data_IF_054003072347
#
_entry.id   IF_054003072347
#
_cell.length_a   1.000
_cell.length_b   1.000
_cell.length_c   1.000
_cell.angle_alpha   90.00
_cell.angle_beta   90.00
_cell.angle_gamma   90.00
#
_symmetry.space_group_name_H-M   'P 1'
#
loop_
_entity.id
_entity.type
_entity.pdbx_description
1 polymer ?
#
# COMPACT_ATOMS: atom_id res chain seq x y z
N UNK A 1 -14.17 55.72 -48.05
CA UNK A 1 -12.91 55.23 -47.85
C UNK A 1 -13.39 54.33 -46.64
N UNK A 2 -13.33 52.72 -46.66
CA UNK A 2 -13.82 52.11 -45.48
C UNK A 2 -12.50 51.02 -45.49
N UNK A 3 -12.50 50.45 -44.23
CA UNK A 3 -11.91 48.99 -43.82
C UNK A 3 -10.33 49.47 -42.40
N UNK A 4 -10.17 48.83 -41.86
CA UNK A 4 -8.88 48.55 -40.80
C UNK A 4 -9.26 48.71 -39.54
N UNK A 5 -10.39 48.78 -38.74
CA UNK A 5 -10.15 49.16 -37.39
C UNK A 5 -11.43 48.10 -36.23
N UNK A 6 -11.12 46.13 -36.53
CA UNK A 6 -11.85 45.60 -36.11
C UNK A 6 -11.36 43.87 -36.55
N UNK A 7 -10.45 43.60 -35.73
CA UNK A 7 -9.32 42.60 -35.56
C UNK A 7 -8.37 42.34 -35.12
N UNK A 8 -8.51 42.65 -33.71
CA UNK A 8 -7.78 42.58 -32.32
C UNK A 8 -7.92 42.14 -30.92
N UNK A 9 -9.01 41.49 -31.34
CA UNK A 9 -9.87 41.67 -28.93
C UNK A 9 -10.04 40.03 -29.36
N UNK A 10 -9.71 39.20 -30.11
CA UNK A 10 -10.24 37.66 -29.95
C UNK A 10 -9.14 36.45 -29.87
N UNK A 11 -7.98 36.79 -28.88
CA UNK A 11 -6.86 36.02 -28.89
C UNK A 11 -6.26 35.87 -27.17
N UNK A 12 -7.57 35.91 -25.79
CA UNK A 12 -7.01 35.99 -24.94
C UNK A 12 -8.31 34.66 -23.99
N UNK A 13 -8.29 33.87 -24.50
CA UNK A 13 -9.31 32.43 -24.31
C UNK A 13 -8.21 31.11 -24.37
N UNK A 14 -7.98 30.63 -23.62
CA UNK A 14 -7.48 29.04 -23.47
C UNK A 14 -5.89 29.04 -23.41
N UNK A 15 -5.63 29.29 -21.75
CA UNK A 15 -5.03 28.78 -21.09
C UNK A 15 -5.58 28.65 -19.89
N UNK A 16 -6.65 28.14 -19.75
CA UNK A 16 -7.26 27.31 -18.38
C UNK A 16 -6.75 26.07 -18.93
N UNK A 17 -5.30 25.93 -18.21
CA UNK A 17 -4.83 24.50 -18.55
C UNK A 17 -5.94 23.87 -17.24
N UNK A 18 -5.98 22.74 -17.71
CA UNK A 18 -6.63 21.61 -16.65
C UNK A 18 -5.82 21.77 -15.47
N UNK A 19 -6.07 22.12 -14.68
CA UNK A 19 -5.73 21.73 -13.23
C UNK A 19 -5.98 20.11 -12.99
N UNK A 20 -4.87 19.33 -13.55
CA UNK A 20 -5.20 17.83 -13.14
C UNK A 20 -5.13 17.97 -11.44
N UNK A 21 -6.38 17.54 -11.06
CA UNK A 21 -6.80 17.64 -9.50
C UNK A 21 -6.27 15.96 -9.53
N UNK A 22 -5.08 15.95 -9.16
CA UNK A 22 -4.10 14.70 -8.12
C UNK A 22 -5.41 14.54 -7.12
N UNK A 23 -6.09 13.52 -7.69
CA UNK A 23 -6.84 12.98 -6.46
C UNK A 23 -5.71 13.09 -5.17
N UNK A 24 -6.19 13.76 -4.05
CA UNK A 24 -5.40 13.10 -2.76
C UNK A 24 -5.53 11.71 -2.71
N UNK A 25 -4.45 10.30 -2.95
CA UNK A 25 -4.58 9.64 -2.66
C UNK A 25 -4.70 9.47 -0.90
N UNK A 26 -5.83 8.73 -0.75
CA UNK A 26 -5.64 8.52 1.16
C UNK A 26 -4.81 8.51 1.58
N UNK A 27 -3.66 9.62 2.27
CA UNK A 27 -3.23 8.92 3.64
C UNK A 27 -3.21 8.03 3.98
N UNK A 28 -3.53 6.95 4.01
CA UNK A 28 -3.45 5.91 4.93
C UNK A 28 -2.86 5.56 6.53
N UNK A 29 -2.69 6.52 7.37
CA UNK A 29 -1.69 6.48 8.49
C UNK A 29 -1.16 5.84 8.95
N UNK A 30 0.08 5.22 8.42
CA UNK A 30 1.12 4.40 8.88
C UNK A 30 1.73 5.08 10.11
N UNK A 31 2.64 4.18 10.76
CA UNK A 31 3.72 4.58 11.58
C UNK A 31 4.49 5.52 11.05
N UNK A 32 5.18 6.38 12.00
CA UNK A 32 5.80 7.78 11.23
C UNK A 32 7.06 7.53 12.11
N UNK A 33 8.06 8.10 11.03
CA UNK A 33 9.58 8.64 11.33
C UNK A 33 9.90 10.19 10.79
N UNK A 34 10.74 10.92 11.85
CA UNK A 34 11.00 12.30 11.47
C UNK A 34 12.32 12.10 11.47
N UNK A 35 12.66 12.55 10.33
CA UNK A 35 14.35 13.27 9.49
C UNK A 35 14.73 14.61 9.43
N UNK A 36 15.77 14.57 10.53
CA UNK A 36 15.63 16.59 10.78
C UNK A 36 16.79 17.12 9.48
N UNK A 37 17.84 15.84 9.39
CA UNK A 37 19.18 16.05 8.41
C UNK A 37 18.61 15.38 6.82
N UNK A 38 18.27 14.27 6.84
CA UNK A 38 18.04 13.72 5.62
C UNK A 38 17.42 14.06 4.67
N UNK A 39 17.51 14.24 3.29
CA UNK A 39 16.33 14.87 2.65
C UNK A 39 15.02 13.89 1.96
N UNK A 40 14.34 14.14 1.58
CA UNK A 40 13.76 13.50 1.03
C UNK A 40 13.81 12.44 0.15
N UNK A 41 14.85 12.32 -1.05
CA UNK A 41 15.52 11.27 -2.05
C UNK A 41 16.67 10.21 -0.86
N UNK A 42 17.02 10.87 0.15
CA UNK A 42 17.96 10.02 0.94
C UNK A 42 17.33 8.85 1.60
N UNK A 43 15.89 9.53 2.64
CA UNK A 43 14.95 8.58 2.85
C UNK A 43 14.42 7.60 2.57
N UNK A 44 14.01 8.05 0.83
CA UNK A 44 13.42 7.31 0.15
C UNK A 44 14.27 6.38 -0.90
N UNK A 45 15.38 6.34 -0.86
CA UNK A 45 16.47 5.20 -0.98
C UNK A 45 16.59 4.53 0.00
N UNK A 46 16.79 5.14 1.42
CA UNK A 46 16.98 4.30 2.53
C UNK A 46 15.65 3.55 2.51
N UNK A 47 14.77 3.99 2.41
CA UNK A 47 13.73 3.00 2.66
C UNK A 47 13.45 2.10 1.49
N UNK A 48 13.72 2.47 0.29
CA UNK A 48 14.21 1.21 -0.78
C UNK A 48 14.95 0.37 -0.23
N UNK A 49 15.84 0.39 0.35
CA UNK A 49 16.95 -0.26 0.87
C UNK A 49 16.42 -1.40 1.78
N UNK A 50 15.57 -0.73 3.21
CA UNK A 50 14.98 -1.45 4.21
C UNK A 50 14.27 -2.16 3.67
N UNK A 51 13.46 -2.80 2.67
CA UNK A 51 12.43 -3.68 2.41
C UNK A 51 12.84 -4.08 1.09
N UNK A 52 13.89 -3.99 0.41
CA UNK A 52 14.68 -4.48 -0.33
C UNK A 52 15.36 -6.16 0.21
N UNK A 53 14.66 -7.30 -0.22
CA UNK A 53 15.06 -8.50 0.71
C UNK A 53 13.99 -9.02 1.18
N UNK A 54 12.97 -8.68 2.72
CA UNK A 54 12.51 -9.49 3.15
C UNK A 54 11.34 -9.21 2.39
N UNK A 55 11.14 -8.27 0.98
CA UNK A 55 9.87 -7.74 0.29
C UNK A 55 10.39 -7.34 -0.81
N UNK A 56 9.75 -8.09 -1.62
CA UNK A 56 9.55 -7.81 -3.40
C UNK A 56 8.67 -6.54 -3.56
N UNK A 57 9.20 -5.55 -4.63
CA UNK A 57 8.44 -4.38 -5.06
C UNK A 57 7.36 -4.76 -6.05
N UNK A 58 6.58 -4.32 -5.81
CA UNK A 58 5.47 -4.03 -6.66
C UNK A 58 5.41 -2.75 -7.44
N UNK A 59 5.95 -1.55 -6.86
CA UNK A 59 5.61 -0.47 -6.97
C UNK A 59 6.85 0.84 -6.28
N UNK A 60 6.97 1.29 -7.34
CA UNK A 60 7.90 2.51 -7.18
C UNK A 60 8.07 3.74 -7.91
N UNK A 61 6.80 4.50 -6.94
CA UNK A 61 7.43 6.09 -7.88
C UNK A 61 7.85 6.91 -6.88
N UNK A 62 9.03 7.00 -7.66
CA UNK A 62 10.13 8.47 -7.40
C UNK A 62 9.61 9.77 -7.13
N UNK A 63 8.64 9.50 -7.88
CA UNK A 63 7.66 11.58 -8.37
C UNK A 63 7.16 11.33 -7.49
N UNK A 64 6.39 10.67 -6.57
CA UNK A 64 5.51 10.92 -5.51
C UNK A 64 6.05 10.06 -4.38
N UNK A 65 7.36 9.93 -4.29
CA UNK A 65 8.18 9.08 -3.27
C UNK A 65 7.20 8.31 -2.39
N UNK A 66 6.77 7.50 -3.45
CA UNK A 66 6.07 5.97 -3.05
C UNK A 66 6.12 4.62 -3.00
N UNK A 67 5.97 3.59 -2.20
CA UNK A 67 6.64 2.47 -2.48
C UNK A 67 5.81 1.63 -1.99
N UNK A 68 5.48 0.47 -2.75
CA UNK A 68 4.18 -0.23 -2.28
C UNK A 68 5.13 -1.92 -2.72
N UNK A 69 4.89 -2.87 -1.83
CA UNK A 69 5.43 -4.25 -1.94
C UNK A 69 4.28 -5.29 -2.36
N UNK A 70 4.30 -6.58 -3.48
CA UNK A 70 3.90 -7.60 -3.64
C UNK A 70 3.04 -8.25 -2.34
N UNK A 71 2.29 -8.52 -2.12
CA UNK A 71 1.46 -9.03 -1.41
C UNK A 71 2.54 -10.66 -1.24
N UNK A 72 3.05 -10.57 0.09
CA UNK A 72 3.66 -11.83 0.94
C UNK A 72 2.95 -12.75 1.48
N UNK A 73 2.86 -13.87 1.27
CA UNK A 73 2.22 -14.87 1.93
C UNK A 73 2.63 -15.70 3.11
N UNK A 74 2.56 -15.59 4.05
CA UNK A 74 3.32 -16.06 5.41
C UNK A 74 1.89 -17.19 6.11
N UNK A 75 2.61 -18.33 6.67
CA UNK A 75 1.87 -19.22 7.56
C UNK A 75 2.15 -18.81 9.10
N UNK A 76 0.90 -18.63 9.94
CA UNK A 76 1.03 -18.40 11.56
C UNK A 76 -0.04 -18.28 12.52
N UNK A 77 0.22 -18.07 13.30
CA UNK A 77 -1.37 -17.31 14.18
C UNK A 77 -1.43 -16.06 13.88
N UNK A 78 -0.41 -15.47 13.07
CA UNK A 78 -0.55 -14.04 12.73
C UNK A 78 -2.34 -13.56 11.84
N UNK A 79 -3.21 -12.85 12.46
CA UNK A 79 -4.45 -12.57 11.34
C UNK A 79 -5.31 -13.54 11.97
N UNK A 80 -5.59 -14.18 13.65
CA UNK A 80 -6.20 -15.02 14.17
C UNK A 80 -6.77 -13.62 15.08
N UNK A 81 -7.31 -12.96 14.38
CA UNK A 81 -8.73 -11.72 15.41
C UNK A 81 -10.39 -12.40 15.55
N UNK A 82 -10.26 -13.50 14.95
CA UNK A 82 -11.51 -14.25 15.07
C UNK A 82 -11.79 -15.24 16.30
N UNK A 83 -12.58 -15.41 17.47
CA UNK A 83 -12.93 -16.57 18.18
C UNK A 83 -12.62 -17.98 17.41
N UNK A 84 -13.52 -17.88 16.41
CA UNK A 84 -13.00 -19.42 15.61
C UNK A 84 -11.55 -19.74 15.53
N UNK A 85 -11.19 -18.38 14.66
CA UNK A 85 -9.55 -19.01 14.68
C UNK A 85 -8.68 -19.41 15.67
N UNK A 86 -9.27 -19.15 16.79
CA UNK A 86 -8.24 -19.91 18.12
C UNK A 86 -8.77 -20.96 18.25
N UNK A 87 -9.73 -22.14 18.03
CA UNK A 87 -10.60 -23.33 18.15
C UNK A 87 -10.31 -24.21 17.54
N UNK A 88 -10.01 -23.84 16.03
CA UNK A 88 -9.42 -24.78 15.03
C UNK A 88 -7.82 -24.74 15.12
N UNK A 89 -7.09 -25.76 15.33
CA UNK A 89 -5.37 -25.69 15.81
C UNK A 89 -5.40 -25.93 14.39
N UNK A 90 -4.74 -24.79 13.41
CA UNK A 90 -4.52 -24.78 12.08
C UNK A 90 -3.81 -23.46 11.59
N UNK A 91 -3.02 -23.59 10.67
CA UNK A 91 -1.52 -22.78 10.53
C UNK A 91 -2.73 -21.71 9.35
N UNK A 92 -2.68 -20.10 9.83
CA UNK A 92 -3.55 -19.46 8.94
C UNK A 92 -2.86 -19.16 7.82
N UNK A 93 -3.40 -19.12 6.50
CA UNK A 93 -2.67 -18.54 5.55
C UNK A 93 -2.74 -17.02 5.71
N UNK A 94 -1.80 -15.97 6.06
CA UNK A 94 -1.76 -14.84 5.87
C UNK A 94 -0.90 -14.21 4.72
N UNK A 95 -0.86 -12.67 4.80
CA UNK A 95 0.02 -12.22 3.28
C UNK A 95 0.08 -10.38 4.37
N UNK A 96 1.61 -10.39 3.75
CA UNK A 96 1.37 -8.58 4.53
C UNK A 96 1.96 -8.13 3.15
N UNK A 97 1.33 -6.49 3.61
CA UNK A 97 1.67 -5.54 2.28
C UNK A 97 1.98 -4.23 2.68
N UNK A 98 3.12 -4.36 2.30
CA UNK A 98 4.23 -3.12 3.24
C UNK A 98 4.12 -1.57 2.07
N UNK A 99 3.47 -0.50 2.41
CA UNK A 99 2.91 0.71 1.60
C UNK A 99 3.89 1.79 2.68
N UNK A 100 4.92 2.77 1.88
CA UNK A 100 5.94 3.32 2.35
C UNK A 100 5.49 4.99 1.67
N UNK A 101 5.11 5.78 2.32
CA UNK A 101 5.04 7.27 1.73
C UNK A 101 6.41 8.26 2.41
N UNK A 102 7.23 8.87 1.69
CA UNK A 102 8.49 9.73 2.14
C UNK A 102 7.24 11.63 1.82
N UNK A 103 7.26 11.64 2.65
CA UNK A 103 7.28 13.42 2.29
C UNK A 103 7.94 14.20 3.03
N UNK A 104 7.61 15.94 2.97
CA UNK A 104 8.51 17.02 3.41
C UNK A 104 7.86 17.69 3.68
N UNK A 105 7.64 18.22 5.49
CA UNK A 105 6.95 18.75 6.28
C UNK A 105 6.94 20.16 5.58
N UNK A 106 5.87 21.45 6.02
CA UNK A 106 5.94 22.63 5.60
C UNK A 106 7.37 23.15 6.54
N UNK A 107 7.78 22.59 7.40
CA UNK A 107 8.95 22.91 8.01
C UNK A 107 10.31 22.85 7.54
N UNK A 108 10.08 22.21 6.03
CA UNK A 108 11.62 21.20 5.55
C UNK A 108 11.77 20.12 6.14
N UNK A 109 11.25 19.62 7.17
CA UNK A 109 11.57 17.87 7.79
C UNK A 109 11.21 16.97 6.57
N UNK A 110 11.69 15.93 6.62
CA UNK A 110 11.79 14.77 6.26
C UNK A 110 10.61 14.32 6.95
N UNK A 111 9.80 13.61 6.33
CA UNK A 111 8.99 12.60 7.11
C UNK A 111 8.24 10.93 6.50
N UNK A 112 9.09 10.00 6.82
CA UNK A 112 8.49 8.41 6.21
C UNK A 112 7.43 8.08 7.30
N UNK A 113 6.35 7.08 6.32
CA UNK A 113 4.93 6.79 6.66
C UNK A 113 5.52 5.37 6.28
N UNK A 114 5.13 4.47 7.37
CA UNK A 114 5.19 2.87 6.68
C UNK A 114 3.67 2.52 7.39
N UNK A 115 3.31 1.81 6.49
CA UNK A 115 2.19 0.88 7.08
C UNK A 115 2.14 -0.28 6.20
N UNK A 116 2.05 -1.64 7.18
CA UNK A 116 1.99 -3.02 7.04
C UNK A 116 0.76 -3.60 7.10
N UNK A 117 0.13 -3.64 6.16
CA UNK A 117 -1.32 -4.39 5.93
C UNK A 117 -1.22 -6.14 6.61
N UNK A 118 -1.92 -6.23 7.26
CA UNK A 118 -1.76 -8.16 7.30
C UNK A 118 -3.31 -8.31 6.59
N UNK A 119 -3.65 -9.39 5.73
CA UNK A 119 -4.97 -9.63 5.14
C UNK A 119 -4.57 -11.21 5.59
N UNK A 120 -5.79 -11.38 5.67
CA UNK A 120 -6.22 -12.97 6.32
C UNK A 120 -7.26 -13.34 4.94
N UNK A 121 -6.15 -15.11 4.29
CA UNK A 121 -7.60 -15.63 3.33
C UNK A 121 -8.48 -16.13 3.78
N UNK A 122 -9.42 -15.65 3.56
CA UNK A 122 -10.82 -16.06 3.78
C UNK A 122 -11.77 -17.13 3.31
N UNK A 123 -11.20 -17.66 2.00
CA UNK A 123 -11.34 -18.47 1.08
C UNK A 123 -11.90 -19.94 1.51
N UNK A 124 -11.55 -20.36 2.85
CA UNK A 124 -12.36 -21.36 3.34
C UNK A 124 -13.83 -21.30 4.26
N UNK A 125 -13.55 -20.39 4.52
CA UNK A 125 -14.71 -20.28 5.65
C UNK A 125 -15.95 -19.73 4.63
N UNK A 126 -15.55 -18.78 3.74
CA UNK A 126 -16.99 -18.35 2.69
C UNK A 126 -17.56 -19.74 1.77
N UNK A 127 -16.45 -20.75 1.52
CA UNK A 127 -17.36 -21.81 0.83
C UNK A 127 -17.75 -22.99 1.55
N UNK A 128 -17.25 -22.80 3.15
CA UNK A 128 -18.21 -23.49 3.98
C UNK A 128 -19.64 -22.82 4.80
N UNK A 129 -19.63 -21.97 4.25
CA UNK A 129 -20.95 -21.36 4.68
C UNK A 129 -21.76 -21.15 3.57
N UNK A 130 -21.17 -21.22 2.07
CA UNK A 130 -22.27 -21.08 1.26
C UNK A 130 -23.00 -22.22 1.21
N UNK A 131 -22.42 -23.55 1.08
CA UNK A 131 -23.29 -24.70 1.47
C UNK A 131 -24.25 -24.77 2.43
N UNK A 132 -24.50 -23.87 3.40
CA UNK A 132 -25.28 -23.79 4.44
C UNK A 132 -26.30 -22.87 4.03
N UNK A 133 -26.39 -21.69 2.45
CA UNK A 133 -27.29 -20.92 2.36
C UNK A 133 -28.24 -22.06 1.06
N UNK A 134 -27.84 -22.77 0.74
CA UNK A 134 -28.78 -23.53 -0.96
C UNK A 134 -29.96 -24.39 0.17
N UNK A 135 -30.10 -24.12 1.53
CA UNK A 135 -31.66 -24.85 1.87
C UNK A 135 -32.76 -24.03 1.90
N UNK A 136 -32.54 -22.96 0.93
CA UNK A 136 -33.67 -22.84 0.78
C UNK A 136 -34.27 -22.58 -0.62
N UNK A 137 -35.55 -23.05 -1.01
CA UNK A 137 -36.22 -23.59 -1.74
C UNK A 137 -35.76 -22.43 -3.50
N UNK A 138 -35.00 -22.99 -4.00
CA UNK A 138 -34.21 -22.18 -5.23
C UNK A 138 -33.83 -23.51 -6.53
N UNK A 139 -33.68 -23.98 -7.35
CA UNK A 139 -33.55 -25.04 -8.16
C UNK A 139 -31.87 -24.72 -8.13
N UNK A 140 -31.31 -25.49 -7.58
CA UNK A 140 -29.59 -25.69 -7.75
C UNK A 140 -28.59 -25.69 -9.03
N UNK A 141 -29.45 -25.71 -9.75
CA UNK A 141 -29.32 -26.33 -11.58
C UNK A 141 -28.19 -24.30 -11.74
N UNK A 142 -28.48 -23.55 -10.98
CA UNK A 142 -27.88 -22.23 -11.86
C UNK A 142 -26.50 -21.61 -11.11
N UNK A 143 -26.34 -22.64 -9.59
CA UNK A 143 -24.96 -22.30 -8.93
C UNK A 143 -23.58 -22.93 -9.45
N UNK A 144 -23.30 -24.46 -10.28
CA UNK A 144 -22.48 -24.96 -10.61
C UNK A 144 -22.28 -23.92 -12.30
N UNK A 145 -23.00 -23.76 -12.76
CA UNK A 145 -23.01 -22.48 -14.16
C UNK A 145 -22.33 -21.47 -13.95
N UNK A 146 -22.41 -20.54 -12.50
CA UNK A 146 -22.10 -19.06 -12.47
C UNK A 146 -20.80 -19.65 -12.09
N UNK A 147 -19.97 -21.26 -11.16
CA UNK A 147 -18.67 -20.96 -10.73
C UNK A 147 -17.60 -21.40 -12.02
N UNK A 148 -18.37 -21.96 -12.84
CA UNK A 148 -17.79 -22.12 -14.06
C UNK A 148 -17.33 -21.17 -15.22
N UNK A 149 -17.07 -19.65 -14.62
CA UNK A 149 -17.45 -18.53 -15.71
C UNK A 149 -16.05 -17.11 -14.91
N UNK A 150 -15.86 -17.79 -12.99
CA UNK A 150 -15.05 -17.44 -12.01
C UNK A 150 -13.89 -17.79 -12.11
N UNK A 151 -12.44 -17.20 -12.86
CA UNK A 151 -11.63 -17.79 -12.73
C UNK A 151 -11.07 -18.41 -11.36
N UNK A 152 -9.89 -18.90 -11.02
CA UNK A 152 -9.31 -19.42 -9.94
C UNK A 152 -8.94 -18.80 -9.39
N UNK A 153 -7.83 -17.58 -9.51
CA UNK A 153 -7.72 -16.49 -9.20
C UNK A 153 -9.02 -16.08 -8.23
N UNK A 154 -9.68 -15.38 -8.77
CA UNK A 154 -10.69 -14.24 -8.60
C UNK A 154 -11.86 -14.78 -7.47
N UNK A 155 -11.44 -16.17 -7.00
CA UNK A 155 -12.37 -17.09 -5.90
C UNK A 155 -11.49 -16.80 -4.64
N UNK A 156 -10.14 -15.82 -4.48
CA UNK A 156 -9.48 -15.95 -3.15
C UNK A 156 -9.82 -14.64 -2.73
N UNK A 157 -10.15 -14.32 -1.73
CA UNK A 157 -11.13 -13.43 -1.38
C UNK A 157 -10.28 -13.27 0.02
N UNK A 158 -8.78 -12.23 0.05
CA UNK A 158 -8.30 -11.33 1.17
C UNK A 158 -8.66 -10.48 2.03
N UNK A 159 -8.97 -10.66 3.21
CA UNK A 159 -9.66 -9.31 3.83
C UNK A 159 -8.27 -8.78 4.41
N UNK A 160 -8.12 -7.45 4.45
CA UNK A 160 -7.02 -6.99 5.43
C UNK A 160 -8.09 -6.63 6.94
N UNK A 161 -7.19 -7.36 7.81
CA UNK A 161 -7.58 -7.67 9.21
C UNK A 161 -6.99 -6.72 10.46
N UNK A 162 -5.92 -6.64 10.00
CA UNK A 162 -4.75 -5.53 11.13
C UNK A 162 -3.45 -4.99 10.48
N UNK A 163 -2.97 -4.05 11.28
CA UNK A 163 -2.26 -3.92 11.08
C UNK A 163 -1.00 -4.13 11.81
N UNK A 164 0.48 -4.77 11.38
CA UNK A 164 1.55 -4.93 11.93
C UNK A 164 2.17 -3.88 12.51
N UNK A 165 2.02 -3.33 13.59
CA UNK A 165 2.45 -2.29 14.04
C UNK A 165 4.34 -2.05 14.49
N UNK A 166 4.53 -3.44 14.95
CA UNK A 166 5.89 -4.03 15.02
C UNK A 166 6.66 -4.36 13.92
N UNK A 167 6.32 -4.54 12.76
CA UNK A 167 7.03 -4.45 11.62
C UNK A 167 7.08 -3.29 10.76
N UNK A 168 6.12 -2.20 10.99
CA UNK A 168 6.21 -1.11 10.89
C UNK A 168 7.40 0.05 11.40
N UNK A 169 7.33 -0.22 12.81
CA UNK A 169 8.59 0.26 13.95
C UNK A 169 9.63 -0.64 13.21
N UNK A 170 9.57 -1.43 13.54
CA UNK A 170 11.19 -2.01 12.43
C UNK A 170 11.67 -1.96 11.35
N UNK A 171 10.79 -1.39 10.46
CA UNK A 171 11.05 -1.21 9.09
C UNK A 171 11.46 0.53 9.11
N UNK A 172 10.79 1.23 10.36
CA UNK A 172 10.89 2.37 10.37
C UNK A 172 12.50 2.68 11.01
N UNK A 173 13.24 1.83 11.72
CA UNK A 173 14.19 2.04 12.69
C UNK A 173 15.11 1.45 11.61
N UNK A 174 15.12 0.26 10.67
CA UNK A 174 15.99 0.30 9.79
C UNK A 174 16.32 1.49 8.79
N UNK A 175 15.51 2.30 8.10
CA UNK A 175 15.45 3.18 7.57
C UNK A 175 16.23 4.54 8.40
N UNK A 176 15.88 4.57 9.62
CA UNK A 176 16.70 5.36 10.09
C UNK A 176 17.83 5.13 10.56
N UNK A 177 18.56 3.70 10.80
CA UNK A 177 19.77 3.29 10.05
C UNK A 177 20.22 3.61 8.99
N UNK A 178 19.66 3.46 8.27
CA UNK A 178 20.49 3.63 6.67
C UNK A 178 20.55 4.81 6.38
N UNK A 179 19.31 6.00 7.18
CA UNK A 179 19.71 7.39 6.36
C UNK A 179 20.55 7.94 7.56
N UNK A 180 21.40 7.76 8.34
CA UNK A 180 21.91 8.15 9.28
C UNK A 180 23.16 8.61 8.57
N UNK A 181 23.75 9.60 8.50
CA UNK A 181 24.87 9.83 7.81
C UNK A 181 26.58 8.95 8.45
N UNK A 182 26.69 8.15 7.31
CA UNK A 182 27.93 7.85 7.76
C UNK A 182 29.36 8.41 8.38
N UNK A 183 29.16 8.37 9.61
CA UNK A 183 29.92 8.54 10.59
C UNK A 183 31.31 8.68 10.21
N UNK A 184 31.97 9.31 9.21
CA UNK A 184 33.13 9.37 8.54
C UNK A 184 33.87 9.11 10.08
N UNK A 185 34.29 7.45 10.46
CA UNK A 185 35.65 7.42 11.89
C UNK A 185 36.91 8.25 10.83
N UNK A 186 37.69 9.15 12.29
CA UNK A 186 38.72 9.81 11.25
C UNK A 186 39.78 8.56 11.10
N UNK A 187 40.44 8.72 10.04
CA UNK A 187 41.23 7.85 9.85
C UNK A 187 42.47 7.91 10.41
N UNK A 188 43.06 7.32 11.67
CA UNK A 188 44.09 7.59 12.55
C UNK A 188 45.54 7.73 11.48
N UNK A 189 45.90 8.94 11.28
CA UNK A 189 47.34 8.47 10.28
C UNK A 189 48.74 8.54 10.84
#
# INVERSE_FOLDING_TARGET
MTRTAALLALLLLITAGCAEQQTPVPRERGSLAVFETAGPDEVFTAAERAIRGPYDLAEVDRTTQFLRTVPQEFRGREGQERIGDRILPGENLYRKVVTIHVDQTGTGQTVASVRVEVQRFDTPAVRAFAYQRERTDYPAEQSALRDATVDAEQRNVWTTVTRDRQEEERILQEIRALAAPETTQPTES
#
